data_IF_680217119162
#
_entry.id   IF_680217119162
#
_cell.length_a   1.000
_cell.length_b   1.000
_cell.length_c   1.000
_cell.angle_alpha   90.00
_cell.angle_beta   90.00
_cell.angle_gamma   90.00
#
_symmetry.space_group_name_H-M   'P 1'
#
loop_
_entity.id
_entity.type
_entity.pdbx_description
1 polymer ?
#
# COMPACT_ATOMS: atom_id res chain seq x y z
N UNK A 1 -16.20 -74.69 56.04
CA UNK A 1 -15.18 -73.78 56.54
C UNK A 1 -15.35 -72.66 55.61
N UNK A 2 -15.97 -71.86 55.79
CA UNK A 2 -16.29 -70.45 54.97
C UNK A 2 -14.62 -69.56 55.06
N UNK A 3 -13.80 -70.10 54.06
CA UNK A 3 -13.11 -69.31 53.82
C UNK A 3 -13.23 -67.49 53.44
N UNK A 4 -13.06 -66.77 54.58
CA UNK A 4 -13.71 -65.32 54.59
C UNK A 4 -12.16 -64.60 53.67
N UNK A 5 -12.57 -64.09 53.23
CA UNK A 5 -11.09 -63.86 52.07
C UNK A 5 -11.06 -62.11 53.04
N UNK A 6 -9.93 -61.93 53.31
CA UNK A 6 -9.34 -60.50 53.93
C UNK A 6 -10.10 -59.28 53.22
N UNK A 7 -11.18 -58.41 53.99
CA UNK A 7 -11.78 -57.24 53.00
C UNK A 7 -10.66 -56.34 52.79
N UNK A 8 -9.11 -56.60 52.86
CA UNK A 8 -7.91 -55.52 52.91
C UNK A 8 -7.63 -55.84 51.73
N UNK A 9 -7.71 -57.56 50.88
CA UNK A 9 -7.20 -57.90 49.78
C UNK A 9 -8.06 -57.98 48.88
N UNK A 10 -9.38 -57.34 49.12
CA UNK A 10 -9.77 -57.12 47.55
C UNK A 10 -9.91 -55.35 47.62
N UNK A 11 -9.92 -55.06 48.50
CA UNK A 11 -9.31 -53.21 48.25
C UNK A 11 -8.53 -53.15 47.70
N UNK A 12 -7.00 -53.80 48.15
CA UNK A 12 -5.86 -53.96 47.16
C UNK A 12 -6.29 -54.04 45.82
N UNK A 13 -7.12 -55.15 45.71
CA UNK A 13 -7.18 -55.85 44.38
C UNK A 13 -7.88 -54.75 43.59
N UNK A 14 -8.71 -54.01 44.00
CA UNK A 14 -9.43 -52.80 43.47
C UNK A 14 -8.34 -51.94 42.78
N UNK A 15 -7.73 -51.09 43.85
CA UNK A 15 -6.70 -50.25 44.30
C UNK A 15 -6.01 -50.51 42.67
N UNK A 16 -5.32 -51.52 42.57
CA UNK A 16 -4.13 -52.30 41.53
C UNK A 16 -5.09 -52.27 40.51
N UNK A 17 -6.67 -52.78 39.88
CA UNK A 17 -7.31 -52.62 38.83
C UNK A 17 -7.14 -51.23 38.49
N UNK A 18 -7.53 -50.61 39.16
CA UNK A 18 -8.15 -48.59 39.02
C UNK A 18 -6.69 -48.69 38.46
N UNK A 19 -5.50 -48.43 38.90
CA UNK A 19 -4.06 -47.76 38.75
C UNK A 19 -3.56 -48.42 37.65
N UNK A 20 -4.36 -50.15 37.06
CA UNK A 20 -3.53 -50.46 35.89
C UNK A 20 -4.45 -49.53 34.52
N UNK A 21 -5.62 -49.26 35.10
CA UNK A 21 -6.26 -48.53 33.56
C UNK A 21 -6.10 -47.31 33.45
N UNK A 22 -5.96 -46.60 34.58
CA UNK A 22 -5.28 -45.03 34.62
C UNK A 22 -3.77 -45.20 33.98
N UNK A 23 -3.30 -46.11 34.14
CA UNK A 23 -1.27 -45.83 33.74
C UNK A 23 -1.57 -46.71 32.33
N UNK A 24 -2.72 -46.81 31.90
CA UNK A 24 -2.77 -47.54 30.55
C UNK A 24 -3.65 -46.36 29.27
N UNK A 25 -4.59 -46.07 30.01
CA UNK A 25 -4.95 -44.04 29.44
C UNK A 25 -3.67 -42.99 29.19
N UNK A 26 -2.90 -43.05 30.50
CA UNK A 26 -1.66 -41.82 30.44
C UNK A 26 -1.01 -42.51 29.47
N UNK A 27 -0.26 -43.65 29.18
CA UNK A 27 0.68 -44.43 28.31
C UNK A 27 0.27 -44.04 26.72
N UNK A 28 -0.88 -44.09 26.74
CA UNK A 28 -2.09 -43.86 25.31
C UNK A 28 -1.98 -43.05 24.83
N UNK A 29 -2.59 -41.51 26.20
CA UNK A 29 -2.12 -40.19 25.94
C UNK A 29 -0.75 -39.58 25.47
N UNK A 30 0.10 -40.10 26.13
CA UNK A 30 1.73 -39.48 25.51
C UNK A 30 2.04 -39.97 24.49
N UNK A 31 1.78 -41.02 23.89
CA UNK A 31 2.16 -41.53 22.94
C UNK A 31 1.48 -40.65 21.50
N UNK A 32 0.21 -39.80 21.79
CA UNK A 32 -0.39 -39.55 20.96
C UNK A 32 0.21 -37.61 21.19
N UNK A 33 0.45 -37.34 22.41
CA UNK A 33 0.73 -36.18 22.64
C UNK A 33 2.24 -35.71 21.72
N UNK A 34 2.75 -36.33 21.42
CA UNK A 34 4.46 -36.86 20.90
C UNK A 34 3.87 -36.94 19.56
N UNK A 35 3.21 -37.23 18.68
CA UNK A 35 2.75 -36.89 16.87
C UNK A 35 2.15 -35.32 17.18
N UNK A 36 1.39 -35.24 17.98
CA UNK A 36 0.57 -33.91 17.91
C UNK A 36 1.59 -32.54 17.75
N UNK A 37 2.94 -32.72 18.47
CA UNK A 37 3.70 -31.56 18.61
C UNK A 37 4.07 -31.87 17.34
N UNK A 38 4.68 -33.13 16.77
CA UNK A 38 5.41 -32.31 15.68
C UNK A 38 4.68 -31.99 14.23
N UNK A 39 2.94 -32.35 14.48
CA UNK A 39 2.31 -31.58 13.50
C UNK A 39 1.96 -30.67 13.66
N UNK A 40 2.00 -29.86 14.96
CA UNK A 40 1.38 -28.55 15.13
C UNK A 40 2.54 -27.79 14.85
N UNK A 41 4.08 -28.27 15.40
CA UNK A 41 5.34 -27.73 14.93
C UNK A 41 5.52 -27.56 12.83
N UNK A 42 4.65 -28.36 12.66
CA UNK A 42 4.55 -27.78 10.96
C UNK A 42 3.88 -27.31 10.38
N UNK A 43 2.48 -27.01 10.99
CA UNK A 43 1.00 -26.12 10.77
C UNK A 43 1.86 -25.18 11.35
N UNK A 44 2.76 -24.69 12.78
CA UNK A 44 3.05 -23.12 12.86
C UNK A 44 3.93 -22.55 12.02
N UNK A 45 5.18 -23.63 10.86
CA UNK A 45 5.92 -23.11 10.11
C UNK A 45 5.11 -23.04 8.84
N UNK A 46 4.28 -23.66 8.62
CA UNK A 46 3.12 -23.30 7.75
C UNK A 46 2.07 -21.72 7.77
N UNK A 47 1.53 -21.57 8.77
CA UNK A 47 0.80 -20.60 9.14
C UNK A 47 2.07 -19.28 9.49
N UNK A 48 3.14 -19.41 10.05
CA UNK A 48 4.44 -18.25 9.80
C UNK A 48 4.34 -18.17 8.63
N UNK A 49 4.61 -18.69 7.37
CA UNK A 49 4.75 -18.89 6.22
C UNK A 49 3.77 -18.37 5.55
N UNK A 50 2.74 -18.30 5.83
CA UNK A 50 1.07 -17.89 4.81
C UNK A 50 0.93 -16.32 5.77
N UNK A 51 1.12 -16.11 6.89
CA UNK A 51 0.94 -14.41 7.88
C UNK A 51 2.19 -13.49 6.63
N UNK A 52 3.59 -14.53 6.72
CA UNK A 52 4.62 -13.60 5.69
C UNK A 52 3.85 -13.35 4.78
N UNK A 53 3.51 -14.22 3.71
CA UNK A 53 3.16 -14.16 2.62
C UNK A 53 1.63 -12.91 2.55
N UNK A 54 0.80 -13.05 3.20
CA UNK A 54 0.00 -12.45 3.59
C UNK A 54 0.03 -11.03 3.81
N UNK A 55 0.83 -10.42 4.64
CA UNK A 55 2.01 -9.15 5.15
C UNK A 55 1.93 -8.65 3.75
N UNK A 56 3.15 -9.33 3.18
CA UNK A 56 3.58 -8.77 2.08
C UNK A 56 2.49 -8.52 0.57
N UNK A 57 1.60 -9.47 0.55
CA UNK A 57 0.82 -9.23 0.01
C UNK A 57 -0.40 -7.83 0.10
N UNK A 58 -0.46 -7.97 1.26
CA UNK A 58 -1.51 -6.75 1.66
C UNK A 58 -0.52 -5.63 1.65
N UNK A 59 0.84 -5.33 1.99
CA UNK A 59 1.64 -4.38 1.42
C UNK A 59 1.87 -4.25 -0.29
N UNK A 60 1.88 -5.08 -1.16
CA UNK A 60 1.88 -4.61 -2.41
C UNK A 60 0.45 -4.20 -3.15
N UNK A 61 -0.35 -4.66 -2.27
CA UNK A 61 -1.69 -4.17 -2.90
C UNK A 61 -2.12 -2.53 -2.31
N UNK A 62 -1.53 -2.16 -1.15
CA UNK A 62 -1.24 -1.39 -0.30
C UNK A 62 -0.99 0.25 -1.34
N UNK A 63 0.50 -0.45 -1.78
CA UNK A 63 1.47 0.20 -2.50
C UNK A 63 0.68 0.48 -4.29
N UNK A 64 0.19 -0.27 -4.38
CA UNK A 64 -0.29 -0.47 -6.15
C UNK A 64 -1.74 0.43 -5.85
N UNK A 65 -2.49 0.50 -5.25
CA UNK A 65 -3.61 1.44 -4.21
C UNK A 65 -3.03 2.21 -4.61
N UNK A 66 -1.99 2.75 -3.33
CA UNK A 66 -1.58 4.18 -3.40
C UNK A 66 -1.11 4.80 -4.76
N UNK A 67 -0.43 4.32 -5.45
CA UNK A 67 0.60 4.48 -6.60
C UNK A 67 -0.86 5.07 -7.78
N UNK A 68 -1.82 3.79 -7.89
CA UNK A 68 -3.07 4.45 -8.83
C UNK A 68 -3.98 5.67 -8.58
N UNK A 69 -4.00 5.71 -6.71
CA UNK A 69 -4.54 7.18 -6.66
C UNK A 69 -3.95 8.46 -7.13
N UNK A 70 -2.63 8.39 -6.75
CA UNK A 70 -1.47 9.58 -7.27
C UNK A 70 -1.64 9.62 -8.33
N UNK A 71 -1.52 8.83 -9.40
CA UNK A 71 -1.00 9.22 -10.86
C UNK A 71 -2.31 9.06 -11.38
N UNK A 72 -4.14 8.91 -10.98
CA UNK A 72 -5.26 9.10 -10.87
C UNK A 72 -5.25 10.59 -10.84
N UNK A 73 -4.86 11.06 -9.70
CA UNK A 73 -5.30 12.40 -9.45
C UNK A 73 -4.04 13.36 -10.70
N UNK A 74 -2.89 13.11 -10.92
CA UNK A 74 -1.93 13.60 -11.12
C UNK A 74 -2.62 14.02 -13.13
N UNK A 75 -2.85 12.91 -13.41
CA UNK A 75 -3.34 12.44 -14.46
C UNK A 75 -4.96 13.99 -15.10
N UNK A 76 -5.80 13.90 -13.88
CA UNK A 76 -7.01 14.28 -13.56
C UNK A 76 -6.21 15.53 -13.87
N UNK A 77 -5.33 16.16 -13.08
CA UNK A 77 -4.65 18.04 -12.67
C UNK A 77 -4.29 17.90 -14.45
N UNK A 78 -3.52 17.31 -14.68
CA UNK A 78 -2.70 17.47 -16.08
C UNK A 78 -3.86 17.86 -17.28
N UNK A 79 -4.95 17.03 -17.17
CA UNK A 79 -5.82 17.03 -18.03
C UNK A 79 -6.78 18.13 -18.09
N UNK A 80 -6.96 19.21 -16.96
CA UNK A 80 -7.52 20.39 -16.92
C UNK A 80 -6.72 21.33 -16.76
N UNK A 81 -5.57 21.13 -16.79
CA UNK A 81 -4.35 21.87 -16.98
C UNK A 81 -3.88 22.26 -18.26
N UNK A 82 -3.60 21.29 -19.17
CA UNK A 82 -3.27 21.11 -20.30
C UNK A 82 -4.46 22.31 -21.31
N UNK A 83 -5.54 22.40 -21.36
CA UNK A 83 -6.17 23.56 -21.94
C UNK A 83 -5.64 24.90 -22.12
N UNK A 84 -5.61 25.31 -20.84
CA UNK A 84 -5.23 26.45 -20.49
C UNK A 84 -3.48 26.81 -20.58
N UNK A 85 -2.62 26.13 -20.46
CA UNK A 85 -1.38 26.16 -20.51
C UNK A 85 -1.26 26.20 -22.32
N UNK A 86 -2.08 25.62 -23.09
CA UNK A 86 -2.55 25.24 -24.76
C UNK A 86 -2.78 26.81 -24.96
N UNK A 87 -4.04 27.42 -23.57
CA UNK A 87 -4.53 29.27 -24.19
C UNK A 87 -3.40 29.69 -23.88
N UNK A 88 -2.74 29.69 -23.43
CA UNK A 88 -1.59 30.87 -22.75
C UNK A 88 -0.16 30.61 -24.13
N UNK A 89 -0.58 29.48 -24.41
CA UNK A 89 0.87 29.44 -26.01
C UNK A 89 0.11 30.48 -26.75
N UNK A 90 -1.01 29.84 -27.01
CA UNK A 90 -1.96 30.72 -27.97
C UNK A 90 -2.12 32.43 -27.78
N UNK A 91 -2.22 32.67 -26.77
CA UNK A 91 -2.21 33.83 -26.48
C UNK A 91 -0.89 34.72 -25.78
N UNK A 92 0.03 34.07 -25.52
CA UNK A 92 1.50 34.62 -26.48
C UNK A 92 1.58 35.18 -27.70
N UNK A 93 0.61 34.82 -28.63
CA UNK A 93 0.58 35.56 -30.42
C UNK A 93 -0.69 36.41 -29.94
N UNK A 94 -1.59 36.66 -28.54
CA UNK A 94 -2.71 37.44 -29.39
C UNK A 94 -3.08 38.04 -27.35
N UNK A 95 -2.88 39.01 -27.29
CA UNK A 95 -3.45 39.50 -25.76
C UNK A 95 -4.77 39.50 -25.09
N UNK A 96 -5.33 37.93 -25.11
CA UNK A 96 -6.50 38.61 -24.14
C UNK A 96 -6.15 37.67 -22.56
N UNK A 97 -6.65 38.79 -21.44
CA UNK A 97 -6.45 38.01 -20.06
C UNK A 97 -7.05 36.24 -19.86
N UNK A 98 -6.53 35.57 -19.47
CA UNK A 98 -7.28 34.05 -19.37
C UNK A 98 -8.76 33.84 -18.58
N UNK A 99 -9.82 33.68 -19.14
CA UNK A 99 -11.06 33.84 -18.77
C UNK A 99 -11.19 33.10 -17.28
N UNK A 100 -11.79 34.02 -16.64
CA UNK A 100 -12.31 33.79 -15.29
C UNK A 100 -12.57 32.19 -14.89
N UNK A 101 -13.62 31.63 -15.53
CA UNK A 101 -13.81 30.08 -15.77
C UNK A 101 -12.38 29.18 -15.61
N UNK A 102 -11.44 29.69 -16.51
CA UNK A 102 -10.19 29.03 -16.40
C UNK A 102 -9.35 28.83 -15.51
N UNK A 103 -9.42 30.03 -14.61
CA UNK A 103 -8.67 30.37 -13.54
C UNK A 103 -8.95 29.38 -12.28
N UNK A 104 -10.39 29.57 -12.84
CA UNK A 104 -11.70 28.40 -11.07
C UNK A 104 -11.02 27.14 -11.63
N UNK A 105 -11.08 26.35 -12.63
CA UNK A 105 -10.52 25.29 -13.07
C UNK A 105 -9.67 24.78 -12.42
N UNK A 106 -8.46 25.61 -12.71
CA UNK A 106 -6.98 25.30 -12.31
C UNK A 106 -6.85 25.19 -10.94
N UNK A 107 -8.05 26.24 -10.19
CA UNK A 107 -7.96 25.97 -8.32
C UNK A 107 -8.20 24.68 -8.53
N UNK A 108 -9.32 24.85 -8.70
CA UNK A 108 -10.19 23.83 -8.37
C UNK A 108 -8.94 22.25 -8.65
N UNK A 109 -8.55 21.74 -10.17
CA UNK A 109 -7.69 20.86 -10.15
C UNK A 109 -6.52 20.80 -9.07
N UNK A 110 -5.56 22.09 -8.79
CA UNK A 110 -4.83 21.76 -7.73
C UNK A 110 -5.55 21.38 -6.36
N UNK A 111 -6.83 22.01 -5.70
CA UNK A 111 -7.16 21.72 -4.44
C UNK A 111 -7.20 20.15 -4.38
N UNK A 112 -7.76 19.22 -5.50
CA UNK A 112 -8.19 17.78 -5.87
C UNK A 112 -7.48 17.46 -5.32
N UNK A 113 -5.80 17.98 -6.02
CA UNK A 113 -4.60 16.99 -6.46
C UNK A 113 -4.04 17.33 -4.96
N UNK A 114 -4.27 18.14 -4.32
CA UNK A 114 -3.94 18.50 -2.53
C UNK A 114 -4.60 17.34 -1.89
N UNK A 115 -5.69 16.98 -2.00
CA UNK A 115 -6.25 16.30 -1.43
C UNK A 115 -5.83 14.60 -1.31
N UNK A 116 -5.68 14.30 -2.51
CA UNK A 116 -5.12 12.68 -2.89
C UNK A 116 -4.06 12.33 -2.39
N UNK A 117 -2.83 13.86 -1.40
CA UNK A 117 -1.95 13.14 -1.42
C UNK A 117 -1.65 12.91 0.06
N UNK A 118 -2.82 12.98 0.74
CA UNK A 118 -2.88 12.19 2.01
C UNK A 118 -2.40 10.94 2.43
N UNK A 119 -3.29 10.03 1.77
CA UNK A 119 -3.42 8.87 1.90
C UNK A 119 -1.49 8.11 1.42
N UNK A 120 -1.16 8.69 0.50
CA UNK A 120 0.32 8.50 -0.24
C UNK A 120 1.35 8.74 1.05
N UNK A 121 1.24 9.64 1.51
CA UNK A 121 2.19 9.85 2.47
C UNK A 121 2.28 8.67 4.11
N UNK A 122 1.59 7.88 3.87
CA UNK A 122 1.40 7.11 4.90
C UNK A 122 1.79 5.79 4.27
N UNK A 123 1.55 5.48 3.38
CA UNK A 123 2.04 4.13 2.79
C UNK A 123 3.41 3.91 1.55
N UNK A 124 3.78 5.03 1.21
CA UNK A 124 5.03 5.10 -0.07
C UNK A 124 6.47 5.53 1.05
N UNK A 125 7.54 4.99 0.74
CA UNK A 125 8.57 5.04 1.17
C UNK A 125 9.03 6.63 1.17
N UNK A 126 10.42 6.90 1.50
CA UNK A 126 10.76 8.38 1.70
C UNK A 126 11.32 8.55 0.59
N UNK A 127 11.65 7.80 -0.63
CA UNK A 127 11.99 7.78 -2.17
C UNK A 127 10.66 8.28 -2.53
N UNK A 128 9.78 7.80 -2.35
CA UNK A 128 8.61 8.25 -3.15
C UNK A 128 8.19 9.08 -2.69
N UNK A 129 7.94 9.60 -1.28
CA UNK A 129 7.94 10.99 -1.18
C UNK A 129 8.57 12.05 -1.55
N UNK A 130 9.92 11.85 -1.85
CA UNK A 130 10.88 12.66 -2.23
C UNK A 130 10.59 13.29 -3.91
N UNK A 131 9.86 12.12 -4.39
CA UNK A 131 9.73 11.83 -6.17
C UNK A 131 8.22 12.63 -5.63
N UNK A 132 7.31 12.51 -5.20
CA UNK A 132 5.84 12.86 -4.88
C UNK A 132 6.18 14.80 -4.89
N UNK A 133 7.27 15.03 -3.90
CA UNK A 133 7.48 16.14 -3.96
C UNK A 133 7.71 16.81 -4.56
N UNK A 134 8.93 16.81 -5.14
CA UNK A 134 9.38 17.25 -6.55
C UNK A 134 8.89 17.19 -8.08
N UNK A 135 7.81 16.14 -8.24
CA UNK A 135 6.68 16.30 -8.75
C UNK A 135 5.02 17.09 -8.74
N UNK A 136 4.95 17.58 -7.75
CA UNK A 136 3.76 18.63 -7.24
C UNK A 136 4.02 19.82 -6.96
N UNK A 137 5.46 20.05 -6.69
CA UNK A 137 6.14 21.46 -6.48
C UNK A 137 5.56 22.33 -7.21
N UNK A 138 6.15 21.98 -9.00
CA UNK A 138 6.13 22.55 -10.19
C UNK A 138 5.05 23.24 -10.29
N UNK A 139 4.06 21.56 -10.47
CA UNK A 139 2.59 22.07 -10.29
C UNK A 139 1.82 23.23 -9.58
N UNK A 140 2.24 22.73 -8.32
CA UNK A 140 1.31 24.28 -7.33
C UNK A 140 1.91 25.38 -7.85
N UNK A 141 3.35 25.37 -8.43
CA UNK A 141 4.02 27.03 -8.89
C UNK A 141 3.26 27.02 -9.68
N UNK A 142 3.25 26.38 -10.93
CA UNK A 142 1.91 26.65 -12.31
C UNK A 142 0.57 27.20 -12.31
N UNK A 143 -0.01 25.85 -11.13
CA UNK A 143 -1.37 26.73 -10.74
C UNK A 143 -1.37 27.84 -10.17
N UNK A 144 -0.38 28.30 -9.13
CA UNK A 144 -0.46 29.66 -8.48
C UNK A 144 0.06 30.88 -9.60
N UNK A 145 0.81 30.41 -10.34
CA UNK A 145 1.43 31.58 -11.16
C UNK A 145 0.36 31.85 -12.09
N UNK A 146 -0.44 30.97 -12.62
CA UNK A 146 -1.65 30.80 -13.85
C UNK A 146 -2.76 31.68 -12.87
N UNK A 147 -2.68 31.52 -11.93
CA UNK A 147 -4.37 32.33 -10.62
C UNK A 147 -4.31 33.13 -10.08
N UNK A 148 -2.49 33.85 -9.68
CA UNK A 148 -2.06 35.14 -9.41
C UNK A 148 -1.77 36.24 -10.32
N UNK A 149 -2.66 36.84 -10.74
CA UNK A 149 -2.49 37.64 -11.35
C UNK A 149 -3.59 38.51 -12.33
N UNK A 150 -3.75 39.88 -12.38
CA UNK A 150 -4.57 40.24 -13.23
C UNK A 150 -3.99 40.49 -14.77
N UNK A 151 -2.24 40.45 -15.21
CA UNK A 151 -1.97 40.31 -16.37
C UNK A 151 -2.14 38.93 -16.61
N UNK A 152 -2.43 38.38 -17.97
CA UNK A 152 -2.16 37.14 -18.74
C UNK A 152 -0.57 36.55 -18.62
N UNK A 153 -0.14 35.05 -17.92
CA UNK A 153 0.94 34.50 -17.09
C UNK A 153 1.84 34.33 -18.39
N UNK A 154 3.34 34.70 -18.75
CA UNK A 154 4.44 34.76 -19.83
C UNK A 154 4.16 32.95 -19.89
N UNK A 155 4.37 32.53 -21.21
CA UNK A 155 4.56 31.25 -22.23
C UNK A 155 5.92 30.71 -21.33
N UNK A 156 6.97 31.77 -21.57
CA UNK A 156 8.06 31.03 -21.49
C UNK A 156 8.21 30.83 -19.75
N UNK A 157 7.55 31.17 -18.83
CA UNK A 157 7.16 30.63 -17.36
C UNK A 157 6.36 29.45 -17.20
N UNK A 158 5.08 29.74 -18.05
CA UNK A 158 4.80 28.51 -18.06
C UNK A 158 4.97 27.49 -18.64
N UNK A 159 6.01 27.32 -19.81
CA UNK A 159 6.12 26.18 -20.56
C UNK A 159 7.26 25.54 -19.55
N UNK A 160 8.56 26.36 -18.86
CA UNK A 160 9.02 25.86 -17.57
C UNK A 160 8.76 24.88 -16.75
N UNK A 161 7.89 25.83 -16.02
CA UNK A 161 6.96 24.72 -14.84
C UNK A 161 6.31 23.61 -15.25
N UNK A 162 5.63 24.04 -16.04
CA UNK A 162 5.19 22.98 -17.34
C UNK A 162 6.65 21.70 -17.60
N UNK A 163 7.38 21.69 -18.15
CA UNK A 163 8.10 21.17 -18.72
C UNK A 163 8.78 20.48 -17.23
N UNK A 164 8.99 21.18 -16.29
CA UNK A 164 9.87 20.58 -15.01
C UNK A 164 8.66 20.15 -14.14
N UNK A 165 7.23 19.53 -14.34
CA UNK A 165 6.42 19.26 -13.81
C UNK A 165 6.17 17.41 -14.50
N UNK A 166 6.21 17.48 -16.16
CA UNK A 166 6.25 16.41 -16.84
C UNK A 166 7.06 15.27 -16.73
N UNK A 167 8.75 16.22 -16.73
CA UNK A 167 9.72 15.44 -16.28
C UNK A 167 9.56 14.38 -14.66
N UNK A 168 9.39 15.28 -13.93
CA UNK A 168 8.82 15.21 -12.33
C UNK A 168 7.93 13.54 -12.37
N UNK A 169 6.76 13.94 -13.04
CA UNK A 169 5.78 12.67 -13.17
C UNK A 169 6.45 11.58 -14.13
N UNK A 170 7.53 11.60 -14.93
CA UNK A 170 8.09 10.74 -15.99
C UNK A 170 8.80 9.60 -14.87
N UNK A 171 9.62 10.32 -14.07
CA UNK A 171 10.54 10.06 -13.06
C UNK A 171 9.66 8.92 -12.29
N UNK A 172 8.52 9.83 -11.24
CA UNK A 172 7.95 9.31 -10.71
C UNK A 172 7.48 7.91 -10.92
N UNK A 173 6.82 7.68 -12.37
CA UNK A 173 6.25 6.90 -12.66
C UNK A 173 6.81 5.98 -13.04
N UNK A 174 8.24 5.54 -13.70
CA UNK A 174 9.43 4.86 -13.59
C UNK A 174 9.54 4.09 -12.57
N UNK A 175 9.92 4.75 -11.29
CA UNK A 175 10.11 4.85 -9.97
C UNK A 175 9.35 3.45 -9.06
N UNK A 176 7.47 3.87 -9.77
CA UNK A 176 6.48 3.39 -9.22
C UNK A 176 6.52 2.20 -9.84
N UNK A 177 6.51 1.77 -11.14
CA UNK A 177 6.67 0.51 -12.18
C UNK A 177 7.85 -0.35 -11.35
N UNK A 178 9.25 0.27 -11.07
CA UNK A 178 10.09 -0.12 -10.30
C UNK A 178 9.56 -1.25 -9.53
N UNK A 179 9.11 -0.32 -8.45
CA UNK A 179 8.73 -0.52 -6.77
C UNK A 179 7.56 -1.95 -7.26
N UNK A 180 6.51 -1.62 -8.15
CA UNK A 180 6.11 -2.72 -8.27
C UNK A 180 6.39 -3.94 -9.21
N UNK A 181 7.77 -3.90 -9.64
CA UNK A 181 8.20 -4.81 -10.62
C UNK A 181 7.76 -5.06 -11.86
N UNK A 182 6.62 -4.21 -11.89
CA UNK A 182 6.67 -3.88 -13.73
C UNK A 182 7.43 -3.21 -14.57
N UNK A 183 8.77 -3.28 -14.17
CA UNK A 183 9.72 -2.90 -15.45
C UNK A 183 9.99 -4.32 -16.47
N UNK A 184 9.09 -3.99 -17.94
CA UNK A 184 9.44 -4.97 -18.67
C UNK A 184 10.87 -5.81 -18.38
N UNK A 185 11.17 -7.29 -18.55
CA UNK A 185 12.18 -7.79 -18.65
C UNK A 185 13.00 -7.32 -20.25
N UNK A 186 14.60 -7.24 -20.14
CA UNK A 186 14.97 -6.69 -21.04
C UNK A 186 14.43 -8.07 -21.91
N UNK A 187 13.92 -7.23 -23.10
CA UNK A 187 13.72 -8.20 -24.24
C UNK A 187 15.21 -8.71 -24.89
N UNK A 188 15.27 -10.07 -24.52
CA UNK A 188 16.60 -11.05 -24.57
C UNK A 188 16.81 -10.69 -26.42
#
# INVERSE_FOLDING_TARGET
MSSSVPLWVTIVVAVLGFVGVLSAQFIAAWREDRRWRREQEREDKRWERERVKDRENRSYEGRQNAFSQVIAAVEAYDWLVYPVVAAVRRIADNPQVLRPDQRDDVWRAREELRHSLGPVNLFASERFNDLLRKTMLPRSRLAMYMSSGSKAPEWTRVKELWDESQAGFKQMRAEMRKDLGLEALPDD
#
